data_IF_922656736024
#
_entry.id   IF_922656736024
#
_cell.length_a   1.000
_cell.length_b   1.000
_cell.length_c   1.000
_cell.angle_alpha   90.00
_cell.angle_beta   90.00
_cell.angle_gamma   90.00
#
_symmetry.space_group_name_H-M   'P 1'
#
loop_
_entity.id
_entity.type
_entity.pdbx_description
1 polymer ?
#
# COMPACT_ATOMS: atom_id res chain seq x y z
N UNK A 1 49.89 -35.66 28.77
CA UNK A 1 49.35 -34.55 28.29
C UNK A 1 48.75 -34.13 26.65
N UNK A 2 49.14 -35.23 25.89
CA UNK A 2 48.28 -35.26 24.93
C UNK A 2 46.75 -35.20 24.96
N UNK A 3 45.53 -35.87 25.63
CA UNK A 3 44.74 -35.56 25.95
C UNK A 3 44.14 -34.21 26.85
N UNK A 4 44.65 -33.59 27.71
CA UNK A 4 44.70 -32.02 28.32
C UNK A 4 44.31 -31.24 27.02
N UNK A 5 45.27 -31.44 25.66
CA UNK A 5 45.65 -30.54 24.46
C UNK A 5 44.26 -30.61 23.65
N UNK A 6 43.82 -31.92 23.78
CA UNK A 6 42.38 -32.59 22.60
C UNK A 6 41.29 -31.93 23.15
N UNK A 7 40.83 -31.90 24.35
CA UNK A 7 40.11 -31.20 25.10
C UNK A 7 39.42 -29.46 25.20
N UNK A 8 41.10 -29.23 24.84
CA UNK A 8 41.08 -27.44 24.89
C UNK A 8 40.78 -27.38 23.35
N UNK A 9 41.48 -27.77 22.46
CA UNK A 9 41.45 -27.76 20.90
C UNK A 9 39.51 -27.64 20.55
N UNK A 10 38.87 -28.83 21.31
CA UNK A 10 37.32 -28.73 21.26
C UNK A 10 37.09 -27.68 21.71
N UNK A 11 37.41 -27.35 22.60
CA UNK A 11 36.19 -26.21 23.57
C UNK A 11 36.39 -25.04 22.74
N UNK A 12 37.72 -24.61 22.52
CA UNK A 12 37.95 -23.33 21.25
C UNK A 12 37.29 -23.60 19.58
N UNK A 13 36.95 -25.12 19.46
CA UNK A 13 36.26 -24.82 18.04
C UNK A 13 34.82 -24.96 18.35
N UNK A 14 34.32 -25.18 19.71
CA UNK A 14 33.25 -25.10 19.74
C UNK A 14 32.83 -23.79 20.30
N UNK A 15 33.50 -22.88 20.72
CA UNK A 15 33.53 -21.15 20.98
C UNK A 15 33.66 -20.63 19.67
N UNK A 16 34.23 -20.90 18.61
CA UNK A 16 34.36 -20.53 17.38
C UNK A 16 32.83 -20.77 16.65
N UNK A 17 32.63 -21.83 16.85
CA UNK A 17 31.15 -22.17 16.26
C UNK A 17 29.79 -21.22 16.78
N UNK A 18 29.93 -20.84 17.84
CA UNK A 18 29.27 -20.55 18.28
C UNK A 18 29.35 -19.32 18.22
N UNK A 19 30.43 -18.41 18.44
CA UNK A 19 30.84 -17.34 18.10
C UNK A 19 30.52 -17.04 16.68
N UNK A 20 30.31 -17.39 15.63
CA UNK A 20 30.05 -17.82 14.18
C UNK A 20 28.61 -17.77 14.19
N UNK A 21 28.22 -18.79 14.74
CA UNK A 21 26.52 -19.14 14.86
C UNK A 21 26.07 -17.64 15.32
N UNK A 22 26.36 -16.73 16.52
CA UNK A 22 25.75 -15.89 16.65
C UNK A 22 26.31 -14.63 16.16
N UNK A 23 27.10 -14.61 15.09
CA UNK A 23 27.67 -13.67 14.56
C UNK A 23 26.55 -13.73 13.18
N UNK A 24 26.55 -15.09 12.43
CA UNK A 24 25.37 -14.57 11.17
C UNK A 24 24.04 -14.79 11.78
N UNK A 25 23.73 -14.99 13.01
CA UNK A 25 22.39 -14.67 13.51
C UNK A 25 21.99 -13.23 13.93
N UNK A 26 22.73 -12.58 14.54
CA UNK A 26 23.25 -10.80 14.40
C UNK A 26 22.93 -11.03 12.81
N UNK A 27 24.25 -10.90 11.67
CA UNK A 27 23.19 -10.32 10.21
C UNK A 27 22.30 -10.70 9.82
N UNK A 28 21.74 -11.76 10.01
CA UNK A 28 20.34 -12.58 9.72
C UNK A 28 18.90 -11.54 10.49
N UNK A 29 19.46 -11.28 11.33
CA UNK A 29 18.44 -10.61 12.31
C UNK A 29 18.33 -8.63 11.56
N UNK A 30 19.80 -8.29 10.89
CA UNK A 30 19.70 -6.90 10.52
C UNK A 30 19.30 -6.43 9.84
N UNK A 31 17.57 -5.90 9.67
CA UNK A 31 17.09 -5.47 8.23
C UNK A 31 18.55 -4.89 7.58
N UNK A 32 18.13 -5.70 6.06
CA UNK A 32 18.96 -4.90 5.27
C UNK A 32 18.28 -3.36 5.39
N UNK A 33 19.55 -2.33 4.18
CA UNK A 33 19.02 -1.43 4.31
C UNK A 33 19.40 -1.16 2.60
N UNK A 34 18.43 -0.59 2.01
CA UNK A 34 18.35 0.33 0.62
C UNK A 34 18.54 1.43 0.14
N UNK A 35 19.17 2.24 -0.36
CA UNK A 35 19.10 3.12 -0.35
C UNK A 35 17.64 3.44 -1.35
N UNK A 36 17.20 4.44 -0.66
CA UNK A 36 15.76 5.38 -1.59
C UNK A 36 16.16 6.60 -1.84
N UNK A 37 15.35 7.06 -2.94
CA UNK A 37 15.57 9.07 -3.26
C UNK A 37 15.09 9.88 -2.40
N UNK A 38 15.34 10.91 -2.46
CA UNK A 38 14.57 11.66 -1.34
C UNK A 38 13.12 12.09 -1.42
N UNK A 39 12.65 11.45 -2.84
CA UNK A 39 11.31 11.69 -3.07
C UNK A 39 10.81 10.65 -2.36
N UNK A 40 11.09 9.57 -2.59
CA UNK A 40 10.46 8.61 -1.52
C UNK A 40 10.45 8.52 0.09
N UNK A 41 11.82 8.67 0.51
CA UNK A 41 11.92 9.56 1.54
C UNK A 41 10.91 10.30 2.12
N UNK A 42 10.41 11.83 1.62
CA UNK A 42 9.27 12.47 1.70
C UNK A 42 8.24 11.73 1.64
N UNK A 43 7.39 10.79 0.47
CA UNK A 43 6.68 9.90 0.59
C UNK A 43 6.31 8.98 1.95
N UNK A 44 7.59 8.88 2.71
CA UNK A 44 7.24 8.15 3.48
C UNK A 44 7.48 8.99 5.19
N UNK A 45 7.84 9.92 4.61
CA UNK A 45 7.63 10.77 5.90
C UNK A 45 5.90 11.32 5.78
N UNK A 46 5.48 11.88 4.83
CA UNK A 46 3.70 12.17 5.02
C UNK A 46 3.08 10.94 5.52
N UNK A 47 3.50 9.39 5.23
CA UNK A 47 3.19 8.14 5.71
C UNK A 47 3.38 8.53 7.20
N UNK A 48 3.72 8.36 7.36
CA UNK A 48 4.73 7.64 8.87
C UNK A 48 4.47 9.41 10.02
N UNK A 49 3.66 10.40 9.33
CA UNK A 49 3.17 11.28 10.42
C UNK A 49 1.68 11.10 11.05
N UNK A 50 0.94 10.52 10.56
CA UNK A 50 -0.29 10.16 10.87
C UNK A 50 -0.18 8.13 11.27
N UNK A 51 0.49 8.18 10.26
CA UNK A 51 1.32 6.35 10.20
C UNK A 51 -0.68 5.58 9.64
N UNK A 52 -0.93 6.58 9.04
CA UNK A 52 -2.83 6.30 8.40
C UNK A 52 -2.43 6.22 7.11
N UNK A 53 -3.44 5.72 6.57
CA UNK A 53 -3.69 5.67 4.94
C UNK A 53 -5.19 5.64 5.26
N UNK A 54 -6.02 6.86 4.46
CA UNK A 54 -7.64 6.41 4.76
C UNK A 54 -7.86 5.77 3.29
N UNK A 55 -8.53 4.60 3.47
CA UNK A 55 -9.44 3.61 2.59
C UNK A 55 -10.22 3.92 2.42
N UNK A 56 -10.16 3.92 0.51
CA UNK A 56 -11.55 4.04 -0.26
C UNK A 56 -12.46 5.55 0.52
N UNK A 57 -11.50 6.74 0.81
CA UNK A 57 -12.17 7.82 1.60
C UNK A 57 -12.43 7.34 2.86
N UNK A 58 -12.35 6.49 3.57
CA UNK A 58 -12.74 6.53 5.07
C UNK A 58 -13.89 6.32 5.24
N UNK A 59 -14.62 6.00 6.03
CA UNK A 59 -15.90 6.17 6.98
C UNK A 59 -16.86 7.76 6.75
N UNK A 60 -17.92 7.79 6.03
CA UNK A 60 -18.87 8.87 5.95
C UNK A 60 -20.38 8.03 6.81
N UNK A 61 -20.67 8.88 7.24
CA UNK A 61 -22.34 8.98 7.75
C UNK A 61 -23.68 9.13 6.90
N UNK A 62 -24.22 8.44 6.78
CA UNK A 62 -25.42 8.83 5.59
C UNK A 62 -26.05 9.36 6.48
N UNK A 63 -27.42 10.54 5.66
CA UNK A 63 -28.72 10.68 6.50
C UNK A 63 -29.65 10.25 7.25
N UNK A 64 -29.48 8.77 7.20
CA UNK A 64 -30.29 7.68 8.28
C UNK A 64 -29.11 8.08 9.61
N UNK A 65 -27.71 7.98 9.34
CA UNK A 65 -27.04 7.80 10.91
C UNK A 65 -26.40 6.65 10.27
N UNK A 66 -26.34 6.00 9.49
CA UNK A 66 -25.65 4.41 9.22
C UNK A 66 -24.05 5.31 8.68
N UNK A 67 -23.12 4.32 9.63
CA UNK A 67 -21.96 4.46 9.29
C UNK A 67 -21.38 3.66 7.86
N UNK A 68 -20.89 4.29 6.42
CA UNK A 68 -20.34 3.51 5.60
C UNK A 68 -19.49 3.68 5.06
N UNK A 69 -18.42 2.60 4.22
CA UNK A 69 -17.24 2.72 3.80
C UNK A 69 -17.31 2.94 2.81
N UNK A 70 -16.18 2.59 2.11
CA UNK A 70 -15.57 1.94 0.65
C UNK A 70 -15.89 2.43 -0.24
N UNK A 71 -16.40 3.71 -0.17
CA UNK A 71 -17.51 4.58 -0.88
C UNK A 71 -16.65 5.67 -2.33
N UNK A 72 -15.49 5.47 -2.39
CA UNK A 72 -14.61 6.51 -2.83
C UNK A 72 -14.90 7.79 -3.86
N UNK A 73 -16.39 7.41 -3.14
CA UNK A 73 -17.06 8.95 -3.25
C UNK A 73 -15.81 10.51 -3.35
N UNK A 74 -16.39 11.47 -4.05
CA UNK A 74 -16.12 12.83 -3.42
C UNK A 74 -16.46 13.60 -2.23
N UNK A 75 -17.43 13.10 -1.60
CA UNK A 75 -17.57 13.87 -0.33
C UNK A 75 -17.00 12.85 0.70
N UNK A 76 -16.23 11.73 0.46
CA UNK A 76 -15.47 10.85 1.66
C UNK A 76 -13.83 11.64 1.20
N UNK A 77 -13.67 11.78 -0.04
CA UNK A 77 -12.25 12.52 -0.18
C UNK A 77 -12.36 14.08 0.59
N UNK A 78 -13.34 15.12 0.25
CA UNK A 78 -13.21 16.17 1.04
C UNK A 78 -13.45 16.01 2.08
N UNK A 79 -14.27 15.21 2.91
CA UNK A 79 -14.57 14.79 4.21
C UNK A 79 -12.86 14.12 5.06
N UNK A 80 -12.35 13.29 4.68
CA UNK A 80 -11.43 12.99 5.44
C UNK A 80 -10.04 14.05 4.98
N UNK A 81 -10.38 14.93 4.38
CA UNK A 81 -9.30 15.97 4.32
C UNK A 81 -9.34 16.62 5.02
N UNK A 82 -10.77 17.46 5.55
CA UNK A 82 -11.22 18.16 5.99
C UNK A 82 -10.46 17.61 7.98
N UNK A 83 -10.91 16.36 8.16
CA UNK A 83 -10.52 16.22 9.15
C UNK A 83 -8.38 15.64 9.16
N UNK A 84 -8.05 16.22 8.43
CA UNK A 84 -6.32 16.76 8.62
C UNK A 84 -5.29 15.69 8.15
N UNK A 85 -6.36 14.58 7.11
CA UNK A 85 -5.63 13.30 6.26
C UNK A 85 -5.16 13.64 5.28
N UNK A 86 -4.15 13.24 4.83
CA UNK A 86 -3.11 13.44 4.12
C UNK A 86 -2.47 12.54 3.08
N UNK A 87 -3.06 11.12 3.43
CA UNK A 87 -2.66 10.11 2.67
C UNK A 87 -3.60 9.16 2.34
N UNK A 88 -4.53 9.04 1.27
CA UNK A 88 -5.32 8.23 0.68
C UNK A 88 -5.73 7.05 -0.65
N UNK A 89 -6.15 6.24 0.18
CA UNK A 89 -6.07 5.20 -0.62
C UNK A 89 -7.44 5.41 -1.84
N UNK A 90 -7.69 4.97 -3.03
CA UNK A 90 -8.19 5.33 -3.61
C UNK A 90 -8.21 4.31 -5.14
N UNK A 91 -9.47 3.37 -5.02
CA UNK A 91 -9.63 2.33 -6.10
C UNK A 91 -10.11 3.30 -7.50
N UNK A 92 -9.48 2.57 -8.54
CA UNK A 92 -9.73 3.51 -9.86
C UNK A 92 -9.91 2.37 -10.90
N UNK A 93 -11.18 2.51 -11.74
CA UNK A 93 -11.21 1.71 -12.80
C UNK A 93 -11.97 2.78 -14.02
N UNK A 94 -12.22 1.73 -15.02
CA UNK A 94 -12.28 1.93 -16.13
C UNK A 94 -13.62 1.98 -16.71
N UNK A 95 -14.28 2.68 -17.03
CA UNK A 95 -15.64 3.26 -17.56
C UNK A 95 -15.74 2.08 -19.03
N UNK A 96 -17.13 1.67 -19.34
CA UNK A 96 -17.12 1.07 -21.15
C UNK A 96 -17.25 2.39 -21.61
N UNK A 97 -17.14 3.43 -21.57
CA UNK A 97 -16.77 4.73 -23.07
C UNK A 97 -15.11 5.18 -22.58
N UNK A 98 -14.50 4.74 -21.34
CA UNK A 98 -12.83 4.43 -20.70
C UNK A 98 -12.86 5.94 -20.27
N UNK A 99 -13.93 6.50 -19.18
CA UNK A 99 -13.48 6.85 -18.27
C UNK A 99 -12.57 6.80 -17.12
N UNK A 100 -12.11 7.29 -16.72
CA UNK A 100 -11.34 6.74 -15.40
C UNK A 100 -11.97 7.04 -14.25
N UNK A 101 -12.44 6.57 -13.19
CA UNK A 101 -13.79 6.48 -12.36
C UNK A 101 -12.78 6.14 -10.77
N UNK A 102 -13.35 6.74 -9.75
CA UNK A 102 -12.92 6.14 -8.37
C UNK A 102 -14.16 5.50 -7.89
N UNK A 103 -13.76 4.08 -8.08
CA UNK A 103 -14.56 3.38 -7.40
C UNK A 103 -14.08 1.58 -7.24
N UNK A 104 -14.66 0.79 -6.57
CA UNK A 104 -14.46 -0.33 -6.38
C UNK A 104 -15.45 -1.36 -7.82
N UNK A 105 -14.54 -2.30 -7.58
CA UNK A 105 -15.33 -3.12 -8.70
C UNK A 105 -14.65 -4.39 -9.31
N UNK A 106 -15.03 -5.38 -8.82
CA UNK A 106 -14.85 -6.79 -9.78
C UNK A 106 -15.97 -8.23 -10.27
N UNK A 107 -16.63 -6.96 -10.76
CA UNK A 107 -17.62 -8.12 -11.26
C UNK A 107 -19.23 -7.63 -10.76
N UNK A 108 -19.48 -6.78 -9.19
CA UNK A 108 -20.19 -6.71 -8.63
C UNK A 108 -20.74 -4.98 -9.42
N UNK A 109 -21.18 -4.81 -7.87
CA UNK A 109 -22.02 -3.07 -8.50
C UNK A 109 -20.35 -2.46 -8.23
N UNK A 110 -20.55 -1.02 -9.48
CA UNK A 110 -19.56 -0.42 -9.53
C UNK A 110 -19.14 0.61 -8.86
N UNK A 111 -20.02 1.24 -7.83
CA UNK A 111 -20.27 1.63 -7.15
C UNK A 111 -20.64 1.05 -5.58
N UNK A 112 -19.86 0.70 -4.55
CA UNK A 112 -20.79 0.27 -3.29
C UNK A 112 -22.40 1.00 -3.15
N UNK A 113 -23.17 0.12 -2.71
CA UNK A 113 -24.68 1.14 -2.37
C UNK A 113 -24.90 1.95 -3.81
N UNK A 114 -24.98 1.85 -5.30
CA UNK A 114 -25.63 1.70 -6.03
C UNK A 114 -26.28 1.03 -6.88
N UNK A 115 -26.80 0.60 -7.72
CA UNK A 115 -27.87 -0.36 -8.77
C UNK A 115 -27.04 0.04 -10.07
N UNK A 116 -25.88 -0.26 -10.06
CA UNK A 116 -24.87 -0.30 -11.29
C UNK A 116 -24.42 -1.75 -12.27
N UNK A 117 -24.28 -1.77 -13.35
CA UNK A 117 -23.88 -3.34 -13.86
C UNK A 117 -21.94 -3.16 -13.79
N UNK A 118 -21.78 -4.04 -13.59
CA UNK A 118 -20.02 -4.33 -13.42
C UNK A 118 -19.23 -3.29 -14.28
N UNK A 119 -19.37 -2.53 -15.40
CA UNK A 119 -18.77 -1.78 -16.17
C UNK A 119 -20.20 -1.01 -16.57
N UNK A 120 -20.37 -0.17 -15.74
CA UNK A 120 -21.14 1.43 -16.34
C UNK A 120 -20.49 2.48 -17.30
N UNK A 121 -21.49 3.07 -18.41
CA UNK A 121 -21.25 4.11 -18.97
C UNK A 121 -20.64 5.48 -17.94
N UNK A 122 -19.79 6.44 -17.89
CA UNK A 122 -19.42 7.06 -17.63
C UNK A 122 -20.83 8.35 -16.87
N UNK A 123 -21.47 8.36 -17.89
CA UNK A 123 -22.74 9.22 -17.81
C UNK A 123 -23.82 8.38 -17.01
N UNK A 124 -23.75 7.32 -16.89
CA UNK A 124 -24.70 6.53 -16.18
C UNK A 124 -23.73 6.61 -14.52
N UNK A 125 -22.64 6.32 -14.25
CA UNK A 125 -21.80 6.32 -13.02
C UNK A 125 -21.75 7.61 -12.63
N UNK A 126 -21.49 8.51 -13.10
CA UNK A 126 -21.95 10.28 -12.60
C UNK A 126 -23.46 10.63 -11.94
N UNK A 127 -24.39 9.90 -12.79
CA UNK A 127 -26.13 10.13 -12.42
C UNK A 127 -26.57 9.60 -11.30
N UNK A 128 -25.91 8.76 -10.50
CA UNK A 128 -25.98 8.08 -9.29
C UNK A 128 -25.66 8.23 -8.84
N UNK A 129 -26.44 8.38 -7.18
CA UNK A 129 -25.14 8.72 -5.83
C UNK A 129 -25.30 7.32 -5.22
N UNK A 130 -23.88 7.31 -4.51
CA UNK A 130 -23.63 6.07 -3.55
C UNK A 130 -24.67 6.25 -2.53
N UNK A 131 -24.66 5.37 -1.93
CA UNK A 131 -26.00 5.40 -1.06
C UNK A 131 -27.09 6.49 -0.88
N UNK A 132 -27.27 6.42 -2.25
CA UNK A 132 -28.51 7.71 -2.12
C UNK A 132 -27.96 9.32 -2.01
N UNK A 133 -26.85 9.48 -1.96
CA UNK A 133 -26.62 10.55 -1.55
C UNK A 133 -24.86 11.14 -1.92
N UNK A 134 -23.99 10.46 -1.58
CA UNK A 134 -22.89 10.84 -1.89
C UNK A 134 -22.41 10.61 -3.73
N UNK A 135 -21.47 11.56 -3.95
CA UNK A 135 -21.62 12.36 -5.27
C UNK A 135 -20.38 11.22 -5.67
N UNK A 136 -20.63 10.42 -6.57
CA UNK A 136 -19.62 9.50 -7.30
C UNK A 136 -18.40 10.28 -7.64
N UNK A 137 -17.18 9.95 -7.78
CA UNK A 137 -15.77 10.59 -8.71
C UNK A 137 -15.27 10.09 -9.74
N UNK A 138 -14.74 10.91 -10.66
CA UNK A 138 -13.93 10.52 -11.48
C UNK A 138 -12.76 11.22 -11.32
N UNK A 139 -11.25 10.40 -11.96
CA UNK A 139 -10.06 10.49 -11.44
C UNK A 139 -9.81 12.44 -11.59
N UNK A 140 -10.76 12.91 -12.70
CA UNK A 140 -10.23 14.25 -13.43
C UNK A 140 -10.61 14.85 -12.14
N UNK A 141 -12.13 14.83 -11.09
CA UNK A 141 -12.54 15.45 -10.31
C UNK A 141 -11.53 15.36 -9.07
N UNK A 142 -11.02 14.27 -8.75
CA UNK A 142 -9.63 13.77 -8.04
C UNK A 142 -8.84 14.84 -8.48
N UNK A 143 -7.93 14.94 -9.64
CA UNK A 143 -6.54 15.13 -9.74
C UNK A 143 -7.13 17.06 -9.99
N UNK A 144 -8.23 17.44 -9.97
CA UNK A 144 -8.65 18.90 -10.02
C UNK A 144 -8.82 18.91 -8.04
N UNK A 145 -8.91 18.26 -7.27
CA UNK A 145 -9.01 18.20 -5.61
C UNK A 145 -7.35 18.23 -5.79
N UNK A 146 -6.95 17.05 -5.83
CA UNK A 146 -5.50 17.03 -5.54
C UNK A 146 -4.68 18.41 -5.96
N UNK A 147 -4.60 18.96 -7.23
CA UNK A 147 -3.87 20.71 -7.13
C UNK A 147 -4.45 21.94 -6.77
N UNK A 148 -5.95 21.70 -5.70
CA UNK A 148 -6.09 22.23 -4.92
C UNK A 148 -5.52 21.78 -3.37
N UNK A 149 -5.27 21.29 -3.36
CA UNK A 149 -4.36 20.60 -2.10
C UNK A 149 -3.58 19.82 -2.39
N UNK A 150 -2.16 20.57 -2.35
CA UNK A 150 -0.70 20.45 -2.63
C UNK A 150 -0.19 19.32 -2.06
N UNK A 151 -0.59 18.89 -0.15
CA UNK A 151 -0.30 18.55 0.29
C UNK A 151 -1.09 16.93 0.33
N UNK A 152 -2.00 16.64 -0.69
CA UNK A 152 -2.84 15.17 -0.57
C UNK A 152 -1.67 14.54 -1.51
N UNK A 153 -1.58 13.15 -1.09
CA UNK A 153 -1.24 12.06 -1.80
C UNK A 153 -2.21 10.97 -1.86
N UNK A 154 -2.63 10.35 -3.09
CA UNK A 154 -2.84 8.91 -3.73
C UNK A 154 -2.36 8.25 -3.79
N UNK A 155 -2.28 6.93 -2.98
CA UNK A 155 -2.33 5.36 -3.30
C UNK A 155 -3.17 4.88 -4.40
N UNK A 156 -3.01 4.26 -5.55
CA UNK A 156 -4.08 3.48 -6.49
C UNK A 156 -4.10 2.47 -6.04
N UNK A 157 -5.57 1.66 -5.88
CA UNK A 157 -6.10 0.28 -6.27
C UNK A 157 -6.44 0.43 -7.69
N UNK A 158 -5.97 -0.56 -8.22
CA UNK A 158 -6.66 -0.94 -9.41
C UNK A 158 -6.24 -2.22 -9.81
N UNK A 159 -7.20 -2.98 -10.23
CA UNK A 159 -7.00 -4.10 -11.07
C UNK A 159 -5.63 -4.76 -11.34
N UNK A 160 -5.04 -5.88 -11.31
CA UNK A 160 -3.91 -5.82 -11.94
C UNK A 160 -4.03 -6.26 -13.49
N UNK A 161 -4.95 -6.31 -13.82
CA UNK A 161 -5.28 -6.53 -15.90
C UNK A 161 -5.42 -5.04 -16.03
N UNK A 162 -5.77 -4.17 -15.34
CA UNK A 162 -5.93 -2.88 -15.91
C UNK A 162 -4.79 -1.84 -15.43
N UNK A 163 -3.97 -2.35 -14.50
CA UNK A 163 -3.19 -1.50 -13.57
C UNK A 163 -1.92 -0.73 -15.12
N UNK A 164 -1.22 -1.62 -15.87
CA UNK A 164 -0.69 -0.83 -16.87
C UNK A 164 -1.49 -0.12 -17.57
N UNK A 165 -2.30 -0.19 -17.99
CA UNK A 165 -2.95 0.83 -19.02
C UNK A 165 -4.23 2.03 -18.26
N UNK A 166 -4.40 2.07 -16.99
CA UNK A 166 -4.73 2.85 -16.27
C UNK A 166 -3.39 3.76 -15.79
N UNK A 167 -2.86 3.62 -15.62
CA UNK A 167 -1.76 4.18 -15.26
C UNK A 167 -0.76 4.66 -16.27
N UNK A 168 -1.00 4.20 -17.63
CA UNK A 168 -0.57 5.10 -18.40
C UNK A 168 -1.46 6.31 -18.70
N UNK A 169 -2.87 6.01 -18.92
CA UNK A 169 -3.92 7.33 -19.01
C UNK A 169 -3.84 8.48 -18.26
N UNK A 170 -3.44 8.11 -16.82
CA UNK A 170 -3.33 9.18 -15.62
C UNK A 170 -1.82 9.36 -15.82
N UNK A 171 -0.52 9.43 -16.60
CA UNK A 171 0.81 9.96 -16.83
C UNK A 171 0.76 10.18 -17.93
N UNK A 172 -0.23 10.38 -18.92
CA UNK A 172 -0.44 11.29 -20.25
C UNK A 172 -1.27 12.06 -19.95
N UNK A 173 -2.42 11.78 -19.12
CA UNK A 173 -3.64 13.20 -18.82
C UNK A 173 -2.81 14.14 -17.99
N UNK A 174 -2.49 13.91 -16.98
CA UNK A 174 -1.91 14.22 -15.67
C UNK A 174 -0.55 14.47 -14.96
N UNK A 175 0.26 14.69 -16.27
CA UNK A 175 1.69 14.62 -15.88
C UNK A 175 2.62 14.95 -15.10
N UNK A 176 1.84 16.57 -14.54
CA UNK A 176 1.97 17.21 -13.22
C UNK A 176 2.07 16.61 -11.97
N UNK A 177 1.45 15.59 -11.84
CA UNK A 177 0.64 15.23 -10.52
C UNK A 177 1.31 14.00 -10.52
N UNK A 178 2.35 13.41 -10.90
CA UNK A 178 3.05 12.07 -10.80
C UNK A 178 3.74 11.64 -9.59
N UNK A 179 4.12 12.47 -9.27
CA UNK A 179 4.99 12.52 -7.91
C UNK A 179 3.93 12.48 -6.19
N UNK A 180 2.81 12.84 -7.05
CA UNK A 180 1.84 12.68 -6.00
C UNK A 180 1.01 11.26 -6.20
N UNK A 181 0.97 10.43 -6.80
CA UNK A 181 0.50 9.20 -7.26
C UNK A 181 0.98 8.00 -6.83
N UNK A 182 1.13 7.42 -5.81
CA UNK A 182 2.11 6.03 -5.08
C UNK A 182 1.32 4.97 -5.86
N UNK A 183 1.73 4.09 -6.28
CA UNK A 183 1.24 2.93 -7.78
C UNK A 183 1.31 2.06 -6.58
N UNK A 184 0.35 1.38 -6.44
CA UNK A 184 0.34 0.00 -5.87
C UNK A 184 0.14 -1.56 -6.84
N UNK A 185 1.44 -2.06 -6.95
CA UNK A 185 1.72 -3.19 -7.92
C UNK A 185 1.19 -4.41 -6.99
N UNK A 186 0.82 -5.65 -7.98
CA UNK A 186 0.72 -7.14 -7.22
C UNK A 186 1.18 -7.92 -7.57
N UNK A 187 2.03 -8.10 -8.60
CA UNK A 187 3.28 -8.74 -9.09
C UNK A 187 4.83 -7.92 -9.77
N UNK A 188 5.76 -8.50 -9.50
CA UNK A 188 7.09 -7.54 -9.40
C UNK A 188 7.42 -7.38 -11.10
N UNK A 189 6.10 -8.55 -11.91
CA UNK A 189 6.26 -7.28 -13.32
C UNK A 189 5.70 -6.10 -14.24
N UNK A 190 4.80 -5.59 -13.28
CA UNK A 190 3.93 -4.50 -13.24
C UNK A 190 5.53 -3.13 -13.00
N UNK A 191 6.20 -3.22 -12.24
CA UNK A 191 7.25 -2.54 -11.49
C UNK A 191 8.04 -1.86 -12.67
N UNK A 192 8.65 -2.23 -13.71
CA UNK A 192 9.46 -1.86 -14.69
C UNK A 192 8.57 -0.63 -16.00
N UNK A 193 7.14 -1.74 -16.04
CA UNK A 193 6.37 -0.67 -17.24
C UNK A 193 6.19 0.78 -16.36
N UNK A 194 5.59 0.96 -15.05
CA UNK A 194 4.57 2.00 -14.34
C UNK A 194 6.07 2.47 -14.15
N UNK A 195 6.83 2.18 -13.93
CA UNK A 195 8.53 3.06 -13.37
C UNK A 195 8.30 3.77 -15.07
N UNK A 196 8.93 2.84 -16.06
CA UNK A 196 9.11 3.71 -16.41
C UNK A 196 7.92 5.15 -17.19
N UNK A 197 6.95 4.85 -17.17
CA UNK A 197 5.69 5.87 -17.52
C UNK A 197 5.95 7.17 -16.75
N UNK A 198 7.32 6.83 -15.37
CA UNK A 198 7.62 8.50 -15.38
C UNK A 198 7.01 8.28 -13.70
N UNK A 199 6.12 7.41 -13.18
CA UNK A 199 5.78 7.03 -11.68
C UNK A 199 7.11 7.03 -10.49
N UNK A 200 8.00 7.22 -9.74
CA UNK A 200 8.61 7.25 -8.64
C UNK A 200 8.14 6.43 -7.79
N UNK A 201 7.14 6.57 -7.17
CA UNK A 201 6.46 6.19 -6.14
C UNK A 201 5.90 4.42 -6.12
N UNK A 202 6.34 3.58 -5.69
CA UNK A 202 5.36 1.94 -6.23
C UNK A 202 5.62 1.52 -4.87
N UNK A 203 4.40 0.74 -4.15
CA UNK A 203 4.16 -0.08 -3.36
C UNK A 203 3.71 -1.14 -3.79
N UNK A 204 4.55 -2.45 -2.82
CA UNK A 204 4.47 -4.07 -3.28
C UNK A 204 3.20 -4.50 -2.77
N UNK A 205 2.79 -4.89 -3.15
CA UNK A 205 0.98 -5.24 -2.76
C UNK A 205 1.77 -6.77 -2.92
N UNK A 206 1.22 -7.81 -1.43
CA UNK A 206 1.31 -9.11 -1.53
C UNK A 206 0.24 -9.89 -0.92
N UNK A 207 -0.86 -9.13 -0.58
CA UNK A 207 -1.81 -9.86 -0.32
C UNK A 207 -2.53 -10.84 -1.43
N UNK A 208 -2.31 -10.63 -2.59
CA UNK A 208 -2.73 -11.12 -3.75
C UNK A 208 -1.80 -11.96 -4.50
N UNK A 209 -0.57 -12.04 -3.77
CA UNK A 209 1.05 -12.75 -4.41
C UNK A 209 0.69 -14.16 -3.58
N UNK A 210 1.34 -15.34 -5.01
CA UNK A 210 1.34 -17.07 -4.61
C UNK A 210 2.77 -16.73 -3.73
N UNK A 211 2.68 -17.98 -3.15
CA UNK A 211 3.50 -18.61 -2.04
C UNK A 211 5.16 -18.30 -2.82
N UNK A 212 4.79 -18.37 -4.03
CA UNK A 212 6.60 -17.75 -4.09
C UNK A 212 7.00 -16.90 -4.32
N UNK A 213 5.93 -15.82 -4.91
CA UNK A 213 5.90 -14.06 -4.50
C UNK A 213 6.28 -13.72 -3.18
N UNK A 214 5.54 -14.47 -1.69
CA UNK A 214 5.73 -13.86 -0.60
C UNK A 214 6.75 -14.69 -0.28
N UNK A 215 7.62 -15.41 -0.59
CA UNK A 215 9.66 -15.74 -0.22
C UNK A 215 10.33 -14.82 0.13
N UNK A 216 10.77 -14.63 1.19
CA UNK A 216 12.01 -13.67 1.49
C UNK A 216 13.24 -13.27 0.53
N UNK A 217 13.45 -14.25 0.14
CA UNK A 217 14.74 -14.34 -1.36
C UNK A 217 14.21 -13.53 -2.38
N UNK A 218 12.87 -13.58 -2.69
CA UNK A 218 12.45 -13.08 -3.87
C UNK A 218 12.20 -11.91 -3.22
N UNK A 219 11.31 -11.46 -2.17
CA UNK A 219 11.13 -9.72 -2.02
C UNK A 219 12.23 -9.23 -1.61
N UNK A 220 13.37 -9.71 -0.96
CA UNK A 220 14.77 -9.06 -0.64
C UNK A 220 15.37 -8.97 -1.98
N UNK A 221 15.47 -9.77 -3.00
CA UNK A 221 16.03 -9.34 -4.51
C UNK A 221 15.28 -8.55 -5.23
N UNK A 222 14.03 -8.66 -5.17
CA UNK A 222 13.23 -7.35 -5.74
C UNK A 222 13.57 -6.01 -5.34
N UNK A 223 13.29 -5.71 -3.57
CA UNK A 223 13.55 -4.78 -3.11
C UNK A 223 15.12 -4.26 -3.10
N UNK A 224 16.57 -5.08 -3.26
CA UNK A 224 17.44 -4.84 -3.79
C UNK A 224 17.84 -4.07 -5.05
N UNK A 225 16.31 -4.50 -6.30
CA UNK A 225 17.37 -3.75 -7.44
C UNK A 225 15.89 -2.95 -7.84
N UNK A 226 14.73 -2.80 -6.83
CA UNK A 226 13.85 -1.74 -7.20
C UNK A 226 13.46 -1.01 -6.04
N UNK A 227 13.46 0.26 -6.47
CA UNK A 227 12.87 0.96 -5.42
C UNK A 227 11.53 1.10 -4.61
N UNK A 228 11.29 0.97 -3.54
CA UNK A 228 9.78 1.03 -2.87
C UNK A 228 9.43 1.49 -1.79
N UNK A 229 8.00 2.89 -1.82
CA UNK A 229 7.47 3.11 -0.71
C UNK A 229 7.32 2.24 0.50
N UNK A 230 6.94 1.23 0.29
CA UNK A 230 6.25 -0.03 1.22
C UNK A 230 6.63 -0.97 0.79
N UNK A 231 6.20 -2.18 1.40
CA UNK A 231 5.57 -3.96 1.15
C UNK A 231 4.03 -3.49 2.21
N UNK A 232 2.96 -3.91 1.00
CA UNK A 232 1.49 -4.07 1.74
C UNK A 232 1.36 -5.22 2.06
N UNK A 233 0.82 -5.64 3.16
CA UNK A 233 0.40 -7.20 3.60
C UNK A 233 -0.67 -7.23 4.12
N UNK A 234 -1.74 -8.21 4.62
CA UNK A 234 -2.74 -8.29 5.30
C UNK A 234 -1.94 -8.95 6.95
N UNK A 235 -2.87 -8.90 7.82
CA UNK A 235 -1.99 -9.00 9.14
C UNK A 235 -1.96 -10.62 9.69
N UNK A 236 -3.33 -10.96 9.09
CA UNK A 236 -2.98 -12.36 9.29
C UNK A 236 -1.89 -13.35 8.00
N UNK A 237 -1.69 -12.91 7.41
CA UNK A 237 -0.80 -13.17 6.22
C UNK A 237 1.21 -12.91 6.63
N UNK A 238 1.31 -11.82 7.41
CA UNK A 238 2.23 -11.46 7.94
C UNK A 238 2.60 -12.49 8.83
N UNK A 239 1.41 -12.70 10.53
CA UNK A 239 1.73 -12.92 11.45
C UNK A 239 2.18 -14.87 11.22
N UNK A 240 2.24 -15.38 10.01
CA UNK A 240 2.96 -16.49 9.82
C UNK A 240 3.97 -16.50 9.78
N UNK A 241 5.02 -16.93 10.88
CA UNK A 241 6.24 -17.35 10.90
C UNK A 241 6.93 -16.63 10.07
N UNK A 242 7.12 -17.05 8.73
CA UNK A 242 7.72 -17.15 7.76
C UNK A 242 7.59 -15.82 7.15
N UNK A 243 6.78 -15.28 6.95
CA UNK A 243 6.22 -14.53 6.32
C UNK A 243 6.69 -13.05 6.94
N UNK A 244 6.53 -13.00 8.52
CA UNK A 244 7.35 -12.03 9.32
C UNK A 244 8.66 -11.84 9.45
N UNK A 245 9.34 -12.77 9.52
CA UNK A 245 11.11 -12.69 9.36
C UNK A 245 11.16 -12.72 7.83
N UNK A 246 10.42 -12.86 7.13
CA UNK A 246 10.78 -12.02 5.49
C UNK A 246 10.42 -10.44 5.05
N UNK A 247 9.39 -10.06 6.02
CA UNK A 247 9.15 -8.70 5.70
C UNK A 247 9.80 -7.47 6.86
N UNK A 248 10.14 -8.05 8.21
CA UNK A 248 11.32 -7.79 9.38
C UNK A 248 12.99 -7.17 8.84
N UNK A 249 13.15 -8.44 7.77
CA UNK A 249 14.37 -8.32 7.43
C UNK A 249 14.58 -7.88 5.96
N UNK A 250 13.52 -7.26 5.16
CA UNK A 250 13.73 -7.28 3.68
C UNK A 250 14.29 -5.64 3.55
N UNK A 251 14.31 -4.98 4.64
CA UNK A 251 14.67 -3.86 4.88
C UNK A 251 13.54 -2.49 4.57
N UNK A 252 12.77 -2.87 3.59
CA UNK A 252 11.51 -2.26 3.27
C UNK A 252 10.38 -1.76 4.33
N UNK A 253 9.85 -1.24 4.79
CA UNK A 253 8.61 -1.06 5.57
C UNK A 253 7.38 -1.37 5.34
N UNK A 254 6.54 -1.73 6.04
CA UNK A 254 5.46 -2.75 6.41
C UNK A 254 4.36 -1.53 6.15
N UNK A 255 3.31 -1.77 5.31
CA UNK A 255 1.81 -1.12 5.54
C UNK A 255 0.98 -2.31 6.01
N UNK A 256 0.25 -2.19 6.52
CA UNK A 256 -1.23 -3.17 7.00
C UNK A 256 -2.65 -2.63 6.33
N UNK A 257 -3.50 -3.54 5.64
CA UNK A 257 -4.55 -3.39 5.67
C UNK A 257 -5.53 -4.42 5.52
N UNK A 258 -6.80 -4.65 6.41
CA UNK A 258 -7.45 -3.13 7.07
C UNK A 258 -7.77 -2.91 8.35
N UNK A 259 -7.69 -1.89 8.82
CA UNK A 259 -7.51 -2.25 10.28
C UNK A 259 -8.20 -0.81 11.05
N UNK A 260 -9.75 -1.37 11.64
CA UNK A 260 -10.53 -0.33 11.74
C UNK A 260 -10.77 -0.36 13.15
N UNK A 261 -10.16 -1.05 14.00
CA UNK A 261 -9.87 -1.31 15.33
C UNK A 261 -8.63 -0.20 15.98
N UNK A 262 -8.96 0.73 16.47
CA UNK A 262 -8.27 1.60 16.94
C UNK A 262 -7.42 1.58 17.62
N UNK A 263 -7.70 0.83 19.03
CA UNK A 263 -6.26 0.01 20.09
C UNK A 263 -5.41 -1.01 18.69
N UNK A 264 -5.95 -2.02 18.11
CA UNK A 264 -4.68 -2.57 17.58
C UNK A 264 -3.93 -1.16 16.30
N UNK A 265 -4.69 -0.09 15.39
CA UNK A 265 -4.17 0.29 14.37
C UNK A 265 -2.44 1.00 15.75
N UNK A 266 -3.38 1.57 16.81
CA UNK A 266 -2.13 2.10 17.30
C UNK A 266 -1.04 1.07 18.02
N UNK A 267 -1.40 0.23 18.16
CA UNK A 267 -0.37 -1.13 18.80
C UNK A 267 0.28 -1.33 17.33
N UNK A 268 -0.07 -1.55 15.98
CA UNK A 268 0.53 -1.48 14.80
C UNK A 268 1.63 -0.72 14.59
N UNK A 269 1.45 0.74 14.68
CA UNK A 269 2.38 1.71 14.38
C UNK A 269 3.57 1.97 15.47
N UNK A 270 3.38 1.16 16.57
CA UNK A 270 4.62 1.29 17.78
C UNK A 270 5.05 0.47 17.04
N UNK A 271 5.42 -0.58 15.77
CA UNK A 271 6.04 -1.89 15.55
C UNK A 271 7.11 -1.00 14.53
N UNK A 272 8.35 -1.07 15.07
CA UNK A 272 9.61 -0.05 13.86
C UNK A 272 10.06 -0.29 12.59
N UNK A 273 9.16 -1.50 11.74
CA UNK A 273 9.09 -1.54 10.93
C UNK A 273 7.61 -1.43 10.44
N UNK A 274 6.57 -1.08 10.72
CA UNK A 274 5.40 -0.54 10.10
C UNK A 274 5.41 1.11 9.79
N UNK A 275 5.18 1.38 8.65
CA UNK A 275 4.63 2.82 8.16
C UNK A 275 3.92 3.33 8.62
N UNK A 276 2.92 2.38 8.44
CA UNK A 276 1.21 3.01 8.00
C UNK A 276 0.69 1.83 7.83
N UNK A 277 -0.53 1.93 8.44
CA UNK A 277 -1.84 1.65 7.91
C UNK A 277 -2.96 1.50 7.46
N UNK A 278 -3.54 0.98 6.79
CA UNK A 278 -5.36 1.52 6.14
C UNK A 278 -6.00 1.18 6.68
N UNK A 279 -6.79 2.51 6.99
CA UNK A 279 -7.94 1.84 7.59
C UNK A 279 -9.08 3.00 7.38
N UNK A 280 -10.65 2.80 7.57
CA UNK A 280 -11.59 3.36 7.43
C UNK A 280 -11.60 4.36 8.38
N UNK A 281 -11.20 4.76 9.56
CA UNK A 281 -11.27 5.50 10.38
C UNK A 281 -10.34 6.87 9.66
N UNK A 282 -11.63 7.59 10.49
CA UNK A 282 -10.88 9.20 9.44
C UNK A 282 -9.90 10.15 10.55
N UNK A 283 -10.60 10.07 12.29
CA UNK A 283 -10.70 10.72 13.06
C UNK A 283 -9.30 10.65 13.93
#
# INVERSE_FOLDING_TARGET
>A
MIEANSKTQFRTLLLLLVAAGFLLFLFCIRPLQYPVSPGTETVRAAIAKTGRVVHAGGFLITESGEQVAYTNSYDALVNMYEQGNRVCEIDIRETADGVLVCAHGTGEVFADGCDLPAVAESDEFLSTRIYGQFQPMTVEMLTAFMRANPDLLIITDIIHQENESVCRKIAETYPDLMERFIIQIYHESEYDPIHRMGFPHIIYTLYRADDQERNYWRISHFAEAHELVAITTQKEQFYLWKNKLAMQHCGVPVMFHTVDDEAEFHSMLQKHYVLGVYTDITE
#
